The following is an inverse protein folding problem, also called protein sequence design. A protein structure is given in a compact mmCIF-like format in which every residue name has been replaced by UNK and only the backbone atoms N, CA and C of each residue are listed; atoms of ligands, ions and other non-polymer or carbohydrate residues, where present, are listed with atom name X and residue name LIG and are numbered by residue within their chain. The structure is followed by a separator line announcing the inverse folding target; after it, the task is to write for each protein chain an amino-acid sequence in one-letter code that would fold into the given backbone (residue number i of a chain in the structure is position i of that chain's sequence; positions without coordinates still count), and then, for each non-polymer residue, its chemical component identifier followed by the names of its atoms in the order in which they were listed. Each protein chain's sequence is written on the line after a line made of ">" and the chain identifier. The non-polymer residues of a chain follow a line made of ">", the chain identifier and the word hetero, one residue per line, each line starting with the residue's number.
data_IF_081291259972
#
_entry.id   IF_081291259972
#
_cell.length_a   1.000
_cell.length_b   1.000
_cell.length_c   1.000
_cell.angle_alpha   90.00
_cell.angle_beta   90.00
_cell.angle_gamma   90.00
#
_symmetry.space_group_name_H-M   'P 1'
#
loop_
_entity.id
_entity.type
_entity.pdbx_description
1 polymer ?
#
# COMPACT_ATOMS: atom_id res chain seq x y z
N UNK A 1 37.19 12.21 -23.51
CA UNK A 1 37.00 13.30 -24.16
C UNK A 1 37.65 13.49 -25.29
N UNK A 2 39.04 13.09 -25.39
CA UNK A 2 40.30 12.93 -26.54
C UNK A 2 39.22 11.89 -27.92
N UNK A 3 39.33 10.43 -26.98
CA UNK A 3 38.49 9.84 -28.06
C UNK A 3 37.50 10.33 -28.54
N UNK A 4 36.43 10.89 -27.85
CA UNK A 4 35.29 11.52 -28.34
C UNK A 4 35.72 12.51 -29.60
N UNK A 5 36.48 13.16 -29.55
CA UNK A 5 36.50 14.35 -30.32
C UNK A 5 37.70 13.79 -31.43
N UNK A 6 38.32 12.70 -31.57
CA UNK A 6 38.65 11.99 -32.57
C UNK A 6 38.11 11.06 -33.34
N UNK A 7 36.85 10.62 -33.00
CA UNK A 7 35.82 9.14 -33.27
C UNK A 7 36.54 8.09 -32.70
N UNK A 8 37.43 7.78 -32.03
CA UNK A 8 38.66 7.19 -31.55
C UNK A 8 38.08 5.90 -30.24
N UNK A 9 37.87 4.96 -30.74
CA UNK A 9 37.31 3.46 -29.68
C UNK A 9 37.74 4.06 -28.86
N UNK A 10 37.58 3.97 -27.56
CA UNK A 10 38.61 3.71 -26.56
C UNK A 10 37.83 2.46 -25.78
N UNK A 11 38.58 1.68 -24.52
CA UNK A 11 38.11 1.15 -23.35
C UNK A 11 36.94 1.87 -22.48
N UNK A 12 36.70 2.79 -22.43
CA UNK A 12 35.37 3.73 -22.14
C UNK A 12 34.37 3.84 -22.71
N UNK A 13 34.77 3.90 -24.44
CA UNK A 13 33.52 3.89 -24.75
C UNK A 13 32.39 2.76 -24.89
N UNK A 14 31.02 2.85 -24.61
CA UNK A 14 29.69 1.78 -24.69
C UNK A 14 29.63 1.96 -26.65
N UNK A 15 29.80 1.23 -27.49
CA UNK A 15 29.34 0.97 -29.19
C UNK A 15 27.63 1.03 -29.18
N UNK A 16 26.77 1.65 -29.68
CA UNK A 16 25.77 1.04 -29.65
C UNK A 16 25.42 0.96 -31.64
N UNK A 17 25.00 -0.21 -32.01
CA UNK A 17 25.06 -0.15 -33.68
C UNK A 17 23.61 -0.39 -33.50
N UNK A 18 23.01 0.44 -34.59
CA UNK A 18 21.47 0.57 -35.00
C UNK A 18 21.50 0.39 -36.62
N UNK A 19 20.91 -0.68 -36.59
CA UNK A 19 20.96 -1.57 -38.29
C UNK A 19 19.84 -0.57 -38.68
N UNK A 20 18.44 -0.76 -37.85
CA UNK A 20 17.16 -0.12 -38.67
C UNK A 20 17.17 1.28 -38.27
N UNK A 21 15.78 1.51 -39.07
CA UNK A 21 14.86 2.72 -38.65
C UNK A 21 14.54 3.03 -37.22
N UNK A 22 13.65 0.96 -37.08
CA UNK A 22 13.18 0.86 -35.56
C UNK A 22 14.42 0.86 -34.31
N UNK A 23 15.83 0.85 -34.78
CA UNK A 23 16.34 1.19 -33.60
C UNK A 23 16.58 2.68 -33.26
N UNK A 24 16.87 3.26 -34.36
CA UNK A 24 16.79 4.75 -34.11
C UNK A 24 15.77 5.47 -32.93
N UNK A 25 14.49 4.94 -33.61
CA UNK A 25 13.14 5.15 -32.64
C UNK A 25 13.48 4.54 -30.78
N UNK A 26 13.84 3.77 -30.72
CA UNK A 26 13.83 2.43 -29.64
C UNK A 26 14.77 3.23 -28.62
N UNK A 27 15.87 3.86 -29.13
CA UNK A 27 16.72 4.62 -28.75
C UNK A 27 16.95 6.27 -28.52
N UNK A 28 15.79 6.59 -29.01
CA UNK A 28 15.75 7.94 -28.97
C UNK A 28 16.62 9.01 -29.96
N UNK A 29 17.35 7.97 -30.73
CA UNK A 29 19.00 8.80 -31.55
C UNK A 29 18.35 9.73 -32.82
N UNK A 30 18.90 10.48 -32.97
CA UNK A 30 18.39 11.29 -34.42
C UNK A 30 19.03 10.38 -35.54
N UNK A 31 18.02 10.07 -36.56
CA UNK A 31 18.78 9.40 -37.32
C UNK A 31 19.87 10.02 -38.32
N UNK A 32 20.25 9.18 -39.33
CA UNK A 32 20.56 10.41 -40.60
C UNK A 32 19.85 10.47 -41.53
N UNK A 33 20.02 11.72 -42.48
CA UNK A 33 18.84 12.46 -43.60
C UNK A 33 18.17 11.44 -44.11
N UNK A 34 18.62 10.22 -44.46
CA UNK A 34 18.07 9.56 -45.44
C UNK A 34 16.76 8.93 -44.75
N UNK A 35 17.11 8.60 -43.26
CA UNK A 35 16.33 7.71 -42.79
C UNK A 35 15.14 8.54 -42.02
N UNK A 36 15.17 9.88 -41.96
CA UNK A 36 14.45 10.94 -40.88
C UNK A 36 12.55 10.68 -41.50
N UNK A 37 13.03 10.68 -42.56
CA UNK A 37 11.35 10.69 -42.67
C UNK A 37 10.29 9.56 -42.63
N UNK A 38 10.95 8.29 -42.90
CA UNK A 38 10.64 6.93 -42.18
C UNK A 38 10.53 6.70 -40.55
N UNK A 39 11.97 7.71 -39.59
CA UNK A 39 12.15 7.52 -38.52
C UNK A 39 10.65 8.63 -38.06
N UNK A 40 10.40 9.88 -38.87
CA UNK A 40 9.30 10.62 -38.28
C UNK A 40 7.83 9.52 -38.08
N UNK A 41 7.31 9.10 -39.54
CA UNK A 41 6.68 8.27 -39.38
C UNK A 41 6.34 7.25 -38.17
N UNK A 42 7.14 6.48 -38.21
CA UNK A 42 7.41 5.30 -37.19
C UNK A 42 7.49 6.12 -35.48
N UNK A 43 7.69 6.86 -35.03
CA UNK A 43 7.73 7.98 -34.10
C UNK A 43 6.38 8.27 -34.14
N UNK A 44 5.52 9.33 -35.08
CA UNK A 44 4.07 9.77 -34.53
C UNK A 44 3.60 8.27 -34.99
N UNK A 45 3.50 7.41 -35.45
CA UNK A 45 3.23 5.75 -35.24
C UNK A 45 2.92 5.65 -33.46
N UNK A 46 3.81 5.51 -33.37
CA UNK A 46 4.53 4.97 -31.87
C UNK A 46 3.18 5.78 -30.81
N UNK A 47 3.47 7.24 -30.88
CA UNK A 47 2.35 8.11 -30.39
C UNK A 47 1.60 7.79 -30.64
N UNK A 48 0.31 7.59 -31.72
CA UNK A 48 -0.66 7.76 -31.85
C UNK A 48 -1.18 6.10 -31.00
N UNK A 49 -0.35 5.28 -31.69
CA UNK A 49 -0.45 3.70 -30.89
C UNK A 49 -0.49 4.09 -29.41
N UNK A 50 0.56 4.64 -28.76
CA UNK A 50 0.54 4.78 -26.81
C UNK A 50 -1.08 5.88 -26.60
N UNK A 51 -1.06 6.92 -27.64
CA UNK A 51 -2.18 7.71 -27.36
C UNK A 51 -3.38 6.99 -27.28
N UNK A 52 -3.96 6.09 -28.29
CA UNK A 52 -5.36 4.78 -28.52
C UNK A 52 -4.92 3.86 -27.13
N UNK A 53 -3.85 3.15 -26.76
CA UNK A 53 -3.87 2.06 -25.39
C UNK A 53 -4.20 2.78 -24.41
N UNK A 54 -3.69 4.50 -23.94
CA UNK A 54 -3.69 5.11 -22.97
C UNK A 54 -5.47 4.72 -23.07
N UNK A 55 -6.07 6.29 -24.22
CA UNK A 55 -7.33 5.84 -24.60
C UNK A 55 -8.10 4.65 -23.91
N UNK A 56 -7.55 3.19 -24.58
CA UNK A 56 -8.68 2.58 -24.17
C UNK A 56 -8.76 1.38 -22.44
N UNK A 57 -7.64 1.90 -22.56
CA UNK A 57 -7.13 1.78 -21.01
C UNK A 57 -8.25 2.89 -19.89
N UNK A 58 -8.12 3.68 -20.46
CA UNK A 58 -9.21 4.60 -19.23
C UNK A 58 -10.76 4.30 -19.68
N UNK A 59 -11.03 4.20 -21.29
CA UNK A 59 -12.41 3.47 -21.38
C UNK A 59 -12.76 2.08 -20.09
N UNK A 60 -11.80 1.51 -20.22
CA UNK A 60 -11.98 0.06 -19.48
C UNK A 60 -11.72 0.52 -17.74
N UNK A 61 -11.25 1.47 -17.39
CA UNK A 61 -11.23 1.68 -15.99
C UNK A 61 -12.55 2.66 -15.59
N UNK A 62 -13.62 3.61 -16.39
CA UNK A 62 -14.39 4.03 -16.64
C UNK A 62 -15.15 3.33 -16.96
N UNK A 63 -15.40 1.83 -17.32
CA UNK A 63 -16.45 1.02 -17.22
C UNK A 63 -16.32 0.23 -15.81
N UNK A 64 -15.12 0.30 -15.21
CA UNK A 64 -15.05 -0.13 -14.12
C UNK A 64 -16.11 0.47 -13.01
N UNK A 65 -15.60 1.80 -13.07
CA UNK A 65 -16.22 2.88 -12.20
C UNK A 65 -17.68 2.93 -12.27
N UNK A 66 -18.45 2.90 -13.60
CA UNK A 66 -19.74 2.66 -14.09
C UNK A 66 -20.60 1.77 -13.39
N UNK A 67 -19.49 0.43 -13.41
CA UNK A 67 -20.27 -0.62 -12.88
C UNK A 67 -20.37 -0.31 -11.49
N UNK A 68 -19.77 -0.12 -10.21
CA UNK A 68 -19.22 0.77 -9.17
C UNK A 68 -20.62 1.95 -9.28
N UNK A 69 -20.62 2.40 -9.58
CA UNK A 69 -21.95 3.71 -9.63
C UNK A 69 -23.18 2.75 -9.76
N UNK A 70 -23.44 1.85 -10.90
CA UNK A 70 -24.38 0.92 -10.81
C UNK A 70 -25.32 0.12 -9.53
N UNK A 71 -23.92 -0.31 -8.76
CA UNK A 71 -24.06 -0.61 -7.29
C UNK A 71 -24.55 0.31 -6.53
N UNK A 72 -23.40 1.40 -6.37
CA UNK A 72 -24.15 2.67 -5.30
C UNK A 72 -25.24 3.08 -5.46
N UNK A 73 -25.67 3.41 -7.43
CA UNK A 73 -27.41 3.66 -7.11
C UNK A 73 -28.34 2.71 -6.95
N UNK A 74 -27.44 1.55 -6.53
CA UNK A 74 -28.99 0.16 -6.35
C UNK A 74 -29.22 0.32 -4.66
N UNK A 75 -30.85 0.33 -4.43
CA UNK A 75 -31.36 -0.13 -3.07
C UNK A 75 -30.99 -1.01 -2.34
N UNK A 76 -30.45 -1.41 -1.61
CA UNK A 76 -30.52 -2.91 -0.80
C UNK A 76 -31.15 -3.12 0.55
N UNK A 77 -31.42 -4.11 1.16
CA UNK A 77 -31.57 -5.45 0.37
C UNK A 77 -32.64 -5.31 -0.97
N UNK A 78 -32.16 -6.73 -1.48
CA UNK A 78 -33.05 -6.25 -2.52
C UNK A 78 -34.22 -7.24 -2.63
N UNK A 79 -35.18 -6.72 -3.20
CA UNK A 79 -37.30 -6.61 -2.58
C UNK A 79 -37.08 -8.54 -3.35
N UNK A 80 -37.64 -9.48 -1.95
CA UNK A 80 -37.56 -10.50 -2.83
C UNK A 80 -35.98 -11.74 -2.72
N UNK A 81 -34.58 -11.11 -2.61
CA UNK A 81 -33.47 -11.82 -2.31
C UNK A 81 -33.79 -12.66 -0.52
N UNK A 82 -32.98 -13.42 0.08
CA UNK A 82 -32.57 -13.74 1.15
C UNK A 82 -31.37 -13.71 1.26
N UNK A 83 -30.27 -13.89 2.09
CA UNK A 83 -29.01 -13.67 2.96
C UNK A 83 -28.33 -15.23 2.54
N UNK A 84 -27.83 -15.11 1.54
CA UNK A 84 -26.65 -16.39 1.39
C UNK A 84 -26.23 -17.07 2.54
N UNK A 85 -26.54 -17.99 3.84
CA UNK A 85 -26.30 -18.50 5.22
C UNK A 85 -24.83 -18.99 4.86
N UNK A 86 -23.94 -18.96 6.14
CA UNK A 86 -22.83 -19.92 5.92
C UNK A 86 -23.24 -21.31 6.49
N UNK A 87 -23.53 -22.45 5.70
CA UNK A 87 -23.88 -23.41 6.54
C UNK A 87 -22.40 -24.47 7.05
N UNK A 88 -22.35 -24.85 7.75
CA UNK A 88 -21.43 -25.44 8.56
C UNK A 88 -20.51 -26.28 7.65
N UNK A 89 -21.50 -26.88 6.80
CA UNK A 89 -21.08 -28.40 5.90
C UNK A 89 -20.29 -27.73 4.62
N UNK A 90 -20.07 -26.72 4.48
CA UNK A 90 -19.55 -26.02 3.44
C UNK A 90 -18.30 -25.54 3.36
N UNK A 91 -17.77 -25.15 4.59
CA UNK A 91 -16.32 -25.02 5.31
C UNK A 91 -15.28 -26.24 4.89
N UNK A 92 -15.36 -27.14 5.08
CA UNK A 92 -14.58 -28.01 5.00
C UNK A 92 -13.99 -28.31 3.60
N UNK A 93 -15.33 -28.21 2.47
CA UNK A 93 -15.08 -28.40 0.96
C UNK A 93 -14.56 -27.09 0.46
N UNK A 94 -14.59 -26.23 1.14
CA UNK A 94 -14.17 -24.57 -0.09
C UNK A 94 -12.25 -24.34 0.15
N UNK A 95 -12.09 -24.82 1.50
CA UNK A 95 -10.53 -25.05 1.67
C UNK A 95 -9.98 -25.95 0.72
N UNK A 96 -10.73 -27.27 0.32
CA UNK A 96 -10.59 -28.26 -0.46
C UNK A 96 -10.55 -27.81 -2.40
N UNK A 97 -11.66 -26.78 -2.25
CA UNK A 97 -12.25 -26.72 -3.73
C UNK A 97 -11.22 -25.72 -4.45
N UNK A 98 -10.15 -24.43 -3.56
CA UNK A 98 -9.60 -24.04 -4.52
C UNK A 98 -8.34 -25.16 -4.38
N UNK A 99 -7.80 -26.27 -4.39
CA UNK A 99 -7.02 -27.33 -4.71
C UNK A 99 -7.04 -28.13 -6.29
N UNK A 100 -8.64 -28.10 -6.68
CA UNK A 100 -8.92 -29.15 -7.68
C UNK A 100 -8.98 -28.10 -8.82
N UNK A 101 -9.16 -26.94 -8.74
CA UNK A 101 -9.21 -25.92 -9.93
C UNK A 101 -7.46 -26.00 -10.53
N UNK A 102 -6.45 -26.21 -9.65
CA UNK A 102 -4.72 -26.17 -9.82
C UNK A 102 -3.97 -27.04 -10.34
N UNK A 103 -5.02 -28.15 -11.08
CA UNK A 103 -3.66 -29.49 -11.20
C UNK A 103 -4.03 -29.52 -13.30
N UNK A 104 -4.49 -28.36 -13.29
CA UNK A 104 -4.55 -28.18 -15.31
C UNK A 104 -3.34 -27.07 -15.74
N UNK A 105 -2.23 -27.00 -15.16
CA UNK A 105 -1.57 -26.56 -16.73
C UNK A 105 0.31 -26.04 -15.94
N UNK A 106 1.31 -27.80 -16.33
CA UNK A 106 2.57 -27.22 -16.30
C UNK A 106 2.71 -29.05 -16.62
N UNK A 107 3.25 -29.36 -17.82
CA UNK A 107 3.74 -30.59 -18.20
C UNK A 107 5.28 -29.63 -18.33
N UNK A 108 6.22 -30.42 -17.40
CA UNK A 108 7.78 -29.79 -17.73
C UNK A 108 8.61 -30.87 -16.96
N UNK A 109 9.64 -31.42 -18.14
CA UNK A 109 10.53 -32.03 -17.90
C UNK A 109 11.51 -32.47 -16.51
N UNK A 110 11.42 -33.09 -15.95
CA UNK A 110 12.65 -33.39 -15.22
C UNK A 110 13.55 -32.75 -15.78
N UNK A 111 15.37 -32.62 -15.31
CA UNK A 111 16.44 -32.70 -15.94
C UNK A 111 16.93 -32.20 -14.51
N UNK A 112 17.75 -33.62 -14.29
CA UNK A 112 18.97 -33.88 -12.87
C UNK A 112 19.72 -33.68 -13.19
N UNK A 113 20.72 -32.46 -12.74
CA UNK A 113 22.20 -32.70 -12.74
C UNK A 113 22.68 -32.76 -11.36
N UNK A 114 23.70 -33.47 -11.03
CA UNK A 114 24.44 -33.18 -9.74
C UNK A 114 25.23 -31.95 -9.13
N UNK A 115 25.58 -32.73 -7.98
CA UNK A 115 26.51 -31.01 -7.18
C UNK A 115 27.85 -31.40 -7.08
N UNK A 116 28.50 -30.48 -6.74
CA UNK A 116 30.36 -30.63 -6.23
C UNK A 116 29.90 -29.25 -5.72
N UNK A 117 30.96 -28.73 -4.60
CA UNK A 117 30.93 -29.32 -3.72
C UNK A 117 32.03 -27.84 -2.85
N UNK A 118 32.16 -28.29 -1.18
CA UNK A 118 32.69 -27.19 -0.40
C UNK A 118 34.02 -27.37 -0.73
N UNK A 119 33.72 -25.63 -0.69
CA UNK A 119 34.98 -25.12 -0.30
C UNK A 119 34.79 -23.83 0.81
N UNK A 120 35.84 -23.55 1.80
CA UNK A 120 36.24 -23.03 3.30
C UNK A 120 36.86 -21.76 3.01
N UNK A 121 36.41 -20.79 3.91
CA UNK A 121 37.16 -19.93 4.87
C UNK A 121 38.33 -19.01 3.96
N UNK A 122 38.39 -17.38 4.70
CA UNK A 122 39.43 -16.80 5.17
C UNK A 122 40.23 -15.54 3.80
N UNK A 123 39.40 -14.47 3.92
CA UNK A 123 40.79 -13.38 4.57
C UNK A 123 39.98 -11.85 4.82
N UNK A 124 40.63 -11.48 5.53
CA UNK A 124 40.16 -9.90 6.12
C UNK A 124 40.74 -8.83 4.44
N UNK A 125 40.18 -7.93 4.56
CA UNK A 125 40.81 -6.82 3.94
C UNK A 125 40.07 -5.50 4.21
N UNK A 126 40.44 -4.88 4.95
CA UNK A 126 40.44 -3.02 5.11
C UNK A 126 39.50 -2.17 4.69
N UNK A 127 39.11 -1.30 6.05
CA UNK A 127 38.16 0.14 5.74
C UNK A 127 38.64 0.63 4.73
N UNK A 128 37.53 1.27 3.71
CA UNK A 128 37.42 2.41 3.18
C UNK A 128 36.70 3.47 3.69
N UNK A 129 37.27 4.74 4.22
CA UNK A 129 36.39 5.78 4.16
C UNK A 129 35.70 6.26 3.27
N UNK A 130 34.46 6.23 3.73
CA UNK A 130 33.81 7.39 2.13
C UNK A 130 33.12 8.48 2.99
N UNK A 131 34.03 9.86 3.02
CA UNK A 131 33.51 11.00 3.22
C UNK A 131 31.96 11.31 2.65
N UNK A 132 31.26 11.83 3.48
CA UNK A 132 30.09 12.28 2.57
C UNK A 132 29.58 13.02 3.39
N UNK A 133 30.45 14.70 2.86
CA UNK A 133 30.29 16.44 3.67
C UNK A 133 28.88 16.32 2.90
N UNK A 134 28.15 16.77 3.79
CA UNK A 134 27.44 18.24 3.72
C UNK A 134 25.42 18.28 3.90
N UNK A 135 25.44 18.12 4.92
CA UNK A 135 24.04 18.73 5.58
C UNK A 135 23.88 19.53 6.70
N UNK A 136 23.86 21.52 6.44
CA UNK A 136 24.04 22.03 7.29
C UNK A 136 23.13 21.68 8.73
N UNK A 137 23.53 21.73 9.64
CA UNK A 137 23.14 21.85 11.40
C UNK A 137 22.07 23.09 11.07
N UNK A 138 20.74 22.63 11.22
CA UNK A 138 20.09 23.99 11.84
C UNK A 138 19.83 23.85 13.53
N UNK A 139 20.27 25.12 13.99
CA UNK A 139 20.10 25.19 15.40
C UNK A 139 18.53 25.14 16.15
N UNK A 140 19.17 24.34 17.54
CA UNK A 140 18.19 24.25 18.14
C UNK A 140 16.86 25.19 18.46
N UNK A 141 17.29 26.51 18.36
CA UNK A 141 17.03 27.42 18.63
C UNK A 141 15.49 28.10 17.84
N UNK A 142 15.71 27.25 16.66
CA UNK A 142 14.57 27.71 15.62
C UNK A 142 13.25 26.69 15.36
N UNK A 143 13.34 25.55 16.06
CA UNK A 143 12.98 24.22 16.47
C UNK A 143 11.49 24.48 17.73
N UNK A 144 12.16 25.75 18.76
CA UNK A 144 11.68 25.70 20.01
C UNK A 144 10.56 27.32 19.32
N UNK A 145 10.55 28.19 18.42
CA UNK A 145 10.06 29.24 18.10
C UNK A 145 8.63 28.93 17.38
N UNK A 146 8.89 27.77 16.00
CA UNK A 146 7.78 27.59 15.71
C UNK A 146 6.99 26.50 16.94
N UNK A 147 7.46 25.70 17.56
CA UNK A 147 6.04 24.98 18.56
C UNK A 147 5.28 25.68 19.52
N UNK A 148 5.59 27.15 19.14
CA UNK A 148 5.14 28.11 20.17
C UNK A 148 4.29 28.87 19.23
N UNK A 149 4.31 28.82 17.73
CA UNK A 149 2.84 29.48 17.10
C UNK A 149 2.15 28.19 16.52
N UNK A 150 2.66 26.99 16.52
CA UNK A 150 1.65 25.81 16.54
C UNK A 150 0.97 25.91 17.65
N UNK A 151 1.06 26.34 19.07
CA UNK A 151 0.28 26.21 19.80
C UNK A 151 -0.46 27.07 20.28
N UNK A 152 -0.18 28.00 19.99
CA UNK A 152 -1.04 29.36 19.66
C UNK A 152 -2.30 29.28 18.52
N UNK A 153 -2.05 28.50 17.25
CA UNK A 153 -3.25 28.41 16.40
C UNK A 153 -4.31 27.33 16.86
N UNK A 154 -3.28 26.28 17.84
CA UNK A 154 -4.21 25.17 18.35
C UNK A 154 -5.02 25.18 18.76
N UNK A 155 -5.39 26.21 19.83
CA UNK A 155 -5.82 26.96 20.92
C UNK A 155 -6.65 27.42 20.30
N UNK A 156 -6.62 28.34 19.60
CA UNK A 156 -7.57 29.91 18.96
C UNK A 156 -8.34 28.82 18.25
N UNK A 157 -8.10 27.69 17.38
CA UNK A 157 -9.25 26.55 16.61
C UNK A 157 -10.02 26.34 17.60
N UNK A 158 -9.81 25.38 18.79
CA UNK A 158 -10.75 24.94 20.24
C UNK A 158 -12.01 26.25 20.12
N UNK A 159 -11.52 26.66 20.43
CA UNK A 159 -12.48 27.89 21.18
C UNK A 159 -13.39 28.44 20.17
N UNK A 160 -13.41 28.67 18.93
CA UNK A 160 -14.00 29.11 18.05
C UNK A 160 -15.29 27.43 17.37
N UNK A 161 -14.45 26.58 17.37
CA UNK A 161 -15.51 25.24 17.04
C UNK A 161 -16.72 24.83 18.51
N UNK A 162 -16.32 25.04 19.85
CA UNK A 162 -17.16 24.80 20.90
C UNK A 162 -18.21 25.73 20.36
N UNK A 163 -18.27 27.19 20.02
CA UNK A 163 -19.19 27.83 20.19
C UNK A 163 -20.69 27.84 18.81
N UNK A 164 -20.07 27.28 17.72
CA UNK A 164 -21.00 27.30 16.74
C UNK A 164 -21.36 25.77 16.60
N UNK A 165 -21.25 24.70 17.20
CA UNK A 165 -21.96 23.48 17.59
C UNK A 165 -23.05 23.32 17.99
N UNK A 166 -23.67 24.37 19.08
CA UNK A 166 -24.43 23.70 19.66
C UNK A 166 -25.60 24.15 19.04
N UNK A 167 -26.09 24.85 17.97
CA UNK A 167 -26.97 25.00 17.48
C UNK A 167 -27.75 24.57 16.23
N UNK A 168 -27.46 23.20 15.70
CA UNK A 168 -27.72 21.92 14.86
C UNK A 168 -27.49 20.70 15.04
N UNK A 169 -27.86 20.28 17.05
CA UNK A 169 -27.87 18.95 17.07
C UNK A 169 -29.35 18.43 16.82
N UNK A 170 -30.27 18.38 16.10
CA UNK A 170 -31.63 18.26 15.59
C UNK A 170 -31.98 17.00 14.30
N UNK A 171 -30.47 16.37 14.17
CA UNK A 171 -31.40 14.55 13.40
C UNK A 171 -30.01 13.80 13.40
N UNK A 172 -30.34 12.48 14.35
CA UNK A 172 -29.65 11.25 14.39
C UNK A 172 -28.14 11.18 14.16
N UNK A 173 -27.38 11.37 15.48
CA UNK A 173 -26.18 10.90 15.39
C UNK A 173 -26.24 9.22 15.56
N UNK A 174 -25.53 8.82 14.25
CA UNK A 174 -25.36 7.40 14.27
C UNK A 174 -24.24 7.22 14.79
N UNK A 175 -24.03 6.04 16.17
CA UNK A 175 -23.15 5.92 16.93
C UNK A 175 -22.14 4.65 16.15
N UNK A 176 -21.88 4.86 15.07
CA UNK A 176 -20.70 3.93 14.34
C UNK A 176 -19.31 4.03 15.18
N UNK A 177 -19.06 2.71 15.35
CA UNK A 177 -17.75 2.16 15.94
C UNK A 177 -16.99 1.13 15.76
N UNK A 178 -15.71 1.57 14.99
CA UNK A 178 -14.62 0.74 15.22
C UNK A 178 -13.73 0.17 16.13
N UNK A 179 -13.88 -1.51 16.52
CA UNK A 179 -13.28 -1.80 17.23
C UNK A 179 -12.13 -3.05 16.79
N UNK A 180 -10.85 -2.59 17.01
CA UNK A 180 -9.95 -3.23 16.54
C UNK A 180 -9.35 -4.57 17.59
N UNK A 181 -8.74 -5.66 16.84
CA UNK A 181 -8.13 -6.62 17.74
C UNK A 181 -6.75 -6.39 17.94
N UNK A 182 -6.35 -6.18 19.42
CA UNK A 182 -5.13 -5.53 19.67
C UNK A 182 -4.31 -6.63 19.05
N UNK A 183 -3.45 -6.94 18.47
CA UNK A 183 -2.47 -7.84 18.12
C UNK A 183 -1.17 -7.48 18.65
N UNK A 184 -0.61 -8.81 19.73
CA UNK A 184 0.61 -8.19 20.01
C UNK A 184 1.22 -9.85 19.62
N UNK A 185 2.43 -9.81 19.01
CA UNK A 185 3.28 -10.97 18.64
C UNK A 185 4.00 -11.66 20.35
N UNK A 186 3.80 -13.15 20.18
CA UNK A 186 4.43 -13.54 20.78
C UNK A 186 5.77 -13.95 21.03
N UNK A 187 6.55 -12.81 21.50
CA UNK A 187 8.37 -12.92 20.77
C UNK A 187 8.98 -12.76 22.06
N UNK A 188 9.53 -13.77 22.38
CA UNK A 188 10.48 -13.35 23.49
C UNK A 188 11.30 -12.30 23.89
N UNK A 189 11.71 -11.38 23.06
CA UNK A 189 12.01 -10.27 23.40
C UNK A 189 11.34 -8.72 23.58
N UNK A 190 9.84 -8.91 23.03
CA UNK A 190 8.57 -8.03 23.74
C UNK A 190 8.50 -8.24 24.74
N UNK A 191 8.34 -10.04 25.26
CA UNK A 191 8.31 -10.04 26.68
C UNK A 191 9.02 -9.33 27.73
N UNK A 192 10.82 -9.35 27.26
CA UNK A 192 11.64 -8.87 28.09
C UNK A 192 11.21 -7.54 27.91
N UNK A 193 11.13 -6.69 27.07
CA UNK A 193 10.75 -5.34 26.73
C UNK A 193 9.54 -5.04 28.03
N UNK A 194 8.24 -5.81 28.00
CA UNK A 194 6.84 -5.57 28.91
C UNK A 194 7.62 -5.94 30.31
N UNK A 195 8.46 -6.74 30.99
CA UNK A 195 8.96 -7.15 31.95
C UNK A 195 9.83 -6.14 32.60
N UNK A 196 10.52 -5.66 31.58
CA UNK A 196 11.72 -4.47 32.24
C UNK A 196 11.39 -3.39 32.62
N UNK A 197 12.00 -2.66 33.74
CA UNK A 197 12.02 -1.42 34.46
C UNK A 197 11.67 -0.50 33.17
N UNK A 198 10.46 0.08 32.88
CA UNK A 198 10.53 1.34 32.15
C UNK A 198 11.24 2.09 31.84
N UNK A 199 11.96 2.59 32.88
CA UNK A 199 13.02 3.74 32.78
C UNK A 199 14.35 3.02 32.03
N UNK A 200 14.15 2.08 31.76
CA UNK A 200 15.50 1.41 31.27
C UNK A 200 15.48 0.63 29.94
N UNK A 201 14.15 1.01 29.39
CA UNK A 201 13.51 0.49 28.22
C UNK A 201 14.31 0.56 26.67
N UNK A 202 14.93 1.69 26.77
CA UNK A 202 15.95 1.84 25.67
C UNK A 202 17.25 1.33 26.42
N UNK A 203 18.28 1.17 26.98
CA UNK A 203 19.46 -0.01 27.96
C UNK A 203 18.57 -1.19 27.46
N UNK A 204 17.64 -1.87 27.64
CA UNK A 204 16.55 -3.36 27.27
C UNK A 204 17.03 -3.58 25.85
N UNK A 205 16.40 -2.68 25.29
CA UNK A 205 16.10 -2.38 23.24
C UNK A 205 18.11 -2.54 22.97
N UNK A 206 18.95 -2.00 23.63
CA UNK A 206 20.14 -1.93 23.16
C UNK A 206 21.01 -3.40 23.22
N UNK A 207 20.67 -4.05 24.27
CA UNK A 207 20.89 -5.39 24.98
C UNK A 207 20.13 -6.26 24.30
N UNK A 208 19.15 -6.27 23.53
CA UNK A 208 18.11 -7.18 22.71
C UNK A 208 18.75 -6.81 21.04
N UNK A 209 19.17 -5.25 21.00
CA UNK A 209 19.64 -5.50 19.88
C UNK A 209 20.89 -6.40 18.98
N UNK A 210 21.45 -6.55 20.61
CA UNK A 210 23.24 -7.42 19.95
C UNK A 210 22.52 -9.02 19.24
N UNK A 211 21.58 -9.67 19.81
CA UNK A 211 20.95 -10.75 19.48
C UNK A 211 19.91 -10.83 18.99
N UNK A 212 18.97 -9.60 18.54
CA UNK A 212 17.72 -9.79 17.73
C UNK A 212 18.28 -8.70 16.54
N UNK A 213 18.96 -7.69 16.48
CA UNK A 213 19.37 -6.97 15.51
C UNK A 213 19.29 -7.02 14.06
N UNK A 214 19.71 -8.36 13.77
CA UNK A 214 19.50 -8.54 11.91
C UNK A 214 17.73 -9.39 11.84
N UNK A 215 17.11 -9.01 13.14
CA UNK A 215 15.86 -9.29 12.78
C UNK A 215 14.70 -8.08 12.38
N UNK A 216 14.11 -8.01 11.53
CA UNK A 216 13.49 -6.95 10.91
C UNK A 216 12.09 -6.89 11.39
N UNK A 217 11.40 -8.09 11.99
CA UNK A 217 10.44 -8.25 13.00
C UNK A 217 10.90 -7.55 14.32
N UNK A 218 12.05 -8.06 14.31
CA UNK A 218 12.54 -7.04 16.10
C UNK A 218 12.29 -5.53 15.77
N UNK A 219 12.86 -4.69 15.15
CA UNK A 219 12.86 -3.28 15.56
C UNK A 219 11.20 -2.93 14.56
N UNK A 220 10.00 -3.43 14.27
CA UNK A 220 9.03 -3.40 13.85
C UNK A 220 8.56 -3.57 15.22
N UNK A 221 8.17 -4.69 16.19
CA UNK A 221 7.72 -4.50 17.95
C UNK A 221 8.03 -3.64 18.51
N UNK A 222 9.85 -3.59 18.67
CA UNK A 222 10.00 -2.53 19.44
C UNK A 222 10.16 -1.09 19.30
N UNK A 223 9.91 -0.99 18.12
CA UNK A 223 8.99 0.27 18.07
C UNK A 223 7.45 0.55 18.17
N UNK A 224 7.18 -0.73 17.77
CA UNK A 224 5.04 -0.60 18.30
C UNK A 224 5.32 -0.41 19.64
N UNK A 225 6.39 -0.92 20.34
CA UNK A 225 6.44 -0.70 21.93
C UNK A 225 6.48 0.44 22.71
N UNK A 226 7.41 1.39 22.42
CA UNK A 226 8.10 2.37 22.23
C UNK A 226 6.69 3.42 22.08
N UNK A 227 6.16 3.18 20.74
CA UNK A 227 4.96 3.95 20.18
C UNK A 227 3.82 3.73 21.05
N UNK A 228 3.20 2.40 21.77
CA UNK A 228 2.13 2.77 22.78
C UNK A 228 2.84 2.65 24.51
N UNK A 229 3.41 3.27 24.33
CA UNK A 229 4.06 3.81 26.07
C UNK A 229 4.67 5.50 25.90
N UNK A 230 4.16 6.25 24.42
CA UNK A 230 4.19 7.38 24.45
C UNK A 230 5.66 7.69 23.48
N UNK A 231 6.52 7.14 24.01
CA UNK A 231 7.47 7.46 22.83
C UNK A 231 7.94 7.38 22.00
N UNK A 232 7.43 8.38 21.16
CA UNK A 232 7.12 8.35 19.31
C UNK A 232 8.82 8.78 18.34
N UNK A 233 9.58 9.46 19.67
CA UNK A 233 11.26 9.64 19.01
C UNK A 233 11.49 8.46 18.95
N UNK A 234 11.21 7.38 20.20
CA UNK A 234 12.31 6.52 20.37
C UNK A 234 11.30 4.96 19.16
N UNK A 235 10.16 4.84 19.05
CA UNK A 235 9.67 4.60 17.80
C UNK A 235 10.38 4.66 16.58
N UNK A 236 10.39 5.50 16.06
CA UNK A 236 10.73 6.27 15.03
C UNK A 236 12.75 5.97 14.40
N UNK A 237 12.88 6.19 16.05
CA UNK A 237 14.64 6.21 15.78
C UNK A 237 15.15 4.26 15.69
N UNK A 238 13.86 3.47 16.43
CA UNK A 238 14.17 2.02 16.68
C UNK A 238 13.40 1.79 14.96
N UNK A 239 12.81 1.83 14.23
CA UNK A 239 12.08 1.62 13.30
C UNK A 239 12.94 1.98 11.80
N UNK A 240 13.86 3.05 12.13
CA UNK A 240 14.79 3.51 11.28
C UNK A 240 15.67 2.72 10.77
N UNK A 241 15.86 1.92 11.86
CA UNK A 241 17.24 0.89 11.80
C UNK A 241 16.59 -0.14 10.62
N UNK A 242 15.51 -0.50 10.10
CA UNK A 242 15.14 -1.64 9.07
C UNK A 242 16.05 -1.24 7.65
N UNK A 243 15.84 0.52 7.38
CA UNK A 243 16.96 0.73 6.49
C UNK A 243 18.16 0.39 6.42
N UNK A 244 18.77 -0.21 7.47
CA UNK A 244 20.08 0.05 7.91
C UNK A 244 20.54 -2.10 7.52
N UNK A 245 19.20 -2.06 7.27
CA UNK A 245 19.54 -3.90 7.40
C UNK A 245 19.92 -4.79 5.84
N UNK A 246 19.54 -4.14 5.14
CA UNK A 246 19.82 -4.43 3.59
C UNK A 246 19.25 -3.22 2.71
N UNK A 247 20.15 -2.71 2.11
CA UNK A 247 20.45 -1.88 0.77
C UNK A 247 19.52 -1.78 -0.09
N UNK A 248 18.62 -0.64 -0.11
CA UNK A 248 17.42 -0.35 -0.97
C UNK A 248 16.34 -1.83 -1.40
N UNK A 249 16.62 -2.82 -0.36
CA UNK A 249 15.26 -3.48 -0.02
C UNK A 249 14.01 -2.94 -0.02
N UNK A 250 13.18 -3.13 -1.21
CA UNK A 250 11.99 -2.42 -1.30
C UNK A 250 10.95 -2.70 -0.05
N UNK A 251 10.76 -3.76 0.08
CA UNK A 251 9.62 -4.49 1.15
C UNK A 251 10.21 -4.21 2.34
N UNK A 252 11.31 -4.14 2.60
CA UNK A 252 11.83 -3.24 4.01
C UNK A 252 11.54 -2.05 3.95
N UNK A 253 11.95 -1.22 3.17
CA UNK A 253 11.45 0.15 3.02
C UNK A 253 10.14 0.61 2.97
N UNK A 254 9.25 -0.09 2.47
CA UNK A 254 7.55 0.02 2.30
C UNK A 254 7.29 -0.48 3.96
N UNK A 255 7.81 -1.69 4.45
CA UNK A 255 6.91 -1.55 5.81
C UNK A 255 7.50 -0.19 7.22
N UNK A 256 8.94 0.27 6.61
CA UNK A 256 9.11 1.27 7.08
C UNK A 256 8.40 2.28 6.78
N UNK A 257 8.00 2.55 5.54
CA UNK A 257 7.00 4.02 5.28
C UNK A 257 5.41 3.85 5.95
N UNK A 258 5.30 3.06 6.15
CA UNK A 258 3.62 2.56 6.80
C UNK A 258 3.73 2.77 8.30
N UNK A 259 5.35 2.15 9.11
CA UNK A 259 5.42 2.58 10.22
C UNK A 259 5.29 3.99 10.53
N UNK A 260 6.42 4.85 9.77
CA UNK A 260 6.63 5.98 10.04
C UNK A 260 4.75 6.72 9.71
N UNK A 261 4.40 6.49 8.80
CA UNK A 261 2.87 7.15 8.37
C UNK A 261 1.95 6.55 9.89
N UNK A 262 2.10 5.62 9.98
CA UNK A 262 1.23 4.89 11.38
C UNK A 262 2.04 5.97 13.13
N UNK A 263 3.17 6.06 12.96
CA UNK A 263 3.62 7.39 13.73
C UNK A 263 3.44 8.47 13.80
N UNK A 264 2.86 9.06 12.37
CA UNK A 264 2.55 10.26 12.47
C UNK A 264 3.82 11.18 11.84
N UNK A 265 5.14 10.39 11.59
CA UNK A 265 5.98 11.13 10.70
C UNK A 265 5.60 10.64 9.43
N UNK A 266 5.06 11.65 8.88
CA UNK A 266 4.66 11.77 7.83
C UNK A 266 5.43 12.25 6.62
N UNK A 267 6.39 13.50 7.24
CA UNK A 267 7.68 14.11 5.93
C UNK A 267 8.92 12.60 5.26
N UNK A 268 8.86 12.01 6.50
CA UNK A 268 9.51 10.94 6.28
C UNK A 268 8.78 9.41 6.33
N UNK A 269 7.65 9.67 6.07
CA UNK A 269 6.97 8.45 5.69
C UNK A 269 7.03 8.83 4.25
N UNK A 270 6.52 10.27 3.69
CA UNK A 270 6.70 10.37 2.11
C UNK A 270 8.29 10.27 2.05
N UNK A 271 9.39 10.70 2.10
CA UNK A 271 10.54 10.38 1.66
C UNK A 271 11.01 9.09 1.44
N UNK A 272 10.61 8.08 2.51
CA UNK A 272 11.24 6.57 2.29
C UNK A 272 10.16 6.38 1.00
N UNK A 273 9.14 6.57 1.02
CA UNK A 273 7.93 6.27 -0.40
C UNK A 273 8.14 6.58 -1.58
N UNK A 274 8.99 8.14 -1.95
CA UNK A 274 9.86 8.24 -2.75
C UNK A 274 10.79 7.07 -3.01
N UNK A 275 11.55 6.76 -2.02
CA UNK A 275 12.95 6.02 -2.69
C UNK A 275 12.02 4.60 -3.00
N UNK A 276 11.08 4.16 -2.47
CA UNK A 276 10.53 2.79 -2.71
C UNK A 276 9.88 3.11 -4.39
N UNK A 277 9.25 3.94 -4.66
CA UNK A 277 8.73 4.28 -6.42
C UNK A 277 10.16 4.04 -6.73
N UNK A 278 11.36 4.89 -6.75
CA UNK A 278 12.14 4.94 -7.54
C UNK A 278 13.15 3.60 -7.69
N UNK A 279 13.22 2.39 -6.63
CA UNK A 279 13.25 1.00 -6.69
C UNK A 279 12.20 0.59 -7.93
N UNK A 280 10.70 0.92 -7.80
CA UNK A 280 10.01 -0.37 -8.13
C UNK A 280 8.96 0.28 -8.74
N UNK A 281 9.41 0.97 -9.75
CA UNK A 281 8.43 1.82 -10.62
C UNK A 281 7.90 1.16 -10.93
N UNK A 282 7.62 0.06 -11.71
CA UNK A 282 6.48 -1.07 -12.39
C UNK A 282 5.49 -1.70 -11.59
N UNK A 283 5.83 -1.70 -9.86
CA UNK A 283 4.71 -1.76 -9.13
C UNK A 283 3.48 -0.38 -8.88
N UNK A 284 1.91 -0.55 -9.35
CA UNK A 284 0.83 0.51 -8.73
C UNK A 284 1.11 0.24 -7.62
N UNK A 285 1.69 -0.34 -6.53
CA UNK A 285 1.53 0.05 -5.04
C UNK A 285 2.68 0.77 -4.56
N UNK A 286 3.42 1.12 -5.06
CA UNK A 286 4.73 2.34 -4.93
C UNK A 286 4.24 3.43 -4.84
N UNK A 287 3.54 3.63 -6.43
CA UNK A 287 2.62 5.10 -6.28
C UNK A 287 1.63 5.26 -5.63
N UNK A 288 0.74 3.82 -5.37
CA UNK A 288 -0.68 4.33 -4.18
C UNK A 288 0.12 4.32 -2.77
N UNK A 289 1.45 3.80 -2.44
CA UNK A 289 1.44 4.35 -1.13
C UNK A 289 2.20 5.64 -1.07
N UNK A 290 2.62 6.26 -1.79
CA UNK A 290 3.06 7.41 -2.29
C UNK A 290 1.76 8.33 -2.05
N UNK A 291 1.26 7.96 -2.71
CA UNK A 291 0.08 8.89 -2.72
C UNK A 291 -1.09 8.89 -1.39
N UNK A 292 -0.98 8.09 -0.79
CA UNK A 292 -1.51 8.16 0.63
C UNK A 292 -0.74 8.48 1.51
N UNK A 293 0.92 8.09 1.43
CA UNK A 293 1.55 8.86 2.13
C UNK A 293 1.38 10.66 2.03
N UNK A 294 1.70 10.72 0.82
CA UNK A 294 1.60 12.55 0.75
C UNK A 294 -0.28 13.11 1.09
N UNK A 295 -1.21 12.35 0.88
CA UNK A 295 -2.15 12.82 1.48
C UNK A 295 -2.19 13.07 2.88
N UNK A 296 -1.51 11.98 4.12
CA UNK A 296 -1.59 11.88 5.64
C UNK A 296 -0.66 13.42 5.45
N UNK A 297 0.53 13.86 5.00
CA UNK A 297 1.35 14.95 4.89
C UNK A 297 0.30 16.32 4.41
N UNK A 298 -0.74 15.70 4.23
CA UNK A 298 -1.36 17.52 3.53
C UNK A 298 -0.98 17.77 2.33
N UNK A 299 -0.38 16.93 1.43
CA UNK A 299 0.03 17.24 0.18
C UNK A 299 -0.74 16.74 -1.10
N UNK A 300 -1.72 17.01 -0.39
CA UNK A 300 -3.27 16.51 -1.25
C UNK A 300 -3.23 17.00 -2.73
N UNK A 301 -2.49 17.99 -3.56
CA UNK A 301 -2.45 17.92 -4.81
C UNK A 301 -1.17 17.02 -5.46
N UNK A 302 0.03 16.74 -4.38
CA UNK A 302 0.52 15.88 -5.15
C UNK A 302 0.25 14.75 -4.82
N UNK A 303 -0.90 14.12 -4.10
CA UNK A 303 -1.46 12.78 -3.63
C UNK A 303 -2.29 12.24 -4.93
N UNK A 304 -3.03 13.62 -5.46
CA UNK A 304 -4.09 13.13 -6.49
C UNK A 304 -3.28 12.72 -7.62
N UNK A 305 -2.41 13.59 -7.86
CA UNK A 305 -1.28 13.68 -9.19
C UNK A 305 -0.63 11.89 -9.10
N UNK A 306 -0.07 11.83 -8.07
CA UNK A 306 0.56 10.43 -7.66
C UNK A 306 -0.23 9.20 -7.67
N UNK A 307 -1.82 9.29 -7.46
CA UNK A 307 -2.38 8.26 -6.91
C UNK A 307 -3.08 8.14 -8.24
N UNK A 308 -3.15 9.16 -9.24
CA UNK A 308 -3.89 9.14 -11.24
C UNK A 308 -2.66 8.27 -11.77
N UNK A 309 -1.39 8.47 -11.68
CA UNK A 309 -0.59 7.38 -12.32
C UNK A 309 -1.12 6.10 -12.46
N UNK A 310 -0.99 5.79 -11.13
CA UNK A 310 -1.70 4.18 -10.68
C UNK A 310 -2.92 4.52 -11.82
N UNK A 311 -4.33 5.13 -12.12
CA UNK A 311 -5.21 5.14 -12.98
C UNK A 311 -5.02 5.26 -14.21
N UNK A 312 -3.98 5.96 -14.84
CA UNK A 312 -3.64 6.44 -16.02
C UNK A 312 -2.89 5.48 -16.73
N UNK A 313 -2.37 3.84 -16.49
CA UNK A 313 -1.09 3.55 -16.44
C UNK A 313 -1.78 2.26 -16.80
N UNK A 314 -1.69 1.69 -18.01
CA UNK A 314 -1.75 -0.03 -17.83
C UNK A 314 -0.81 -0.77 -17.08
N UNK A 315 -1.15 -1.65 -16.24
CA UNK A 315 -0.43 -2.33 -15.29
C UNK A 315 -0.40 -3.84 -15.99
N UNK A 316 0.55 -5.06 -15.23
CA UNK A 316 0.44 -6.11 -15.70
C UNK A 316 -0.62 -6.64 -14.81
N UNK A 317 -1.57 -7.59 -15.54
CA UNK A 317 -2.63 -8.40 -15.10
C UNK A 317 -2.64 -9.46 -13.50
N UNK A 318 -1.72 -9.18 -12.94
CA UNK A 318 -1.40 -9.64 -11.68
C UNK A 318 -2.04 -8.16 -10.72
N UNK A 319 -1.77 -7.30 -11.26
CA UNK A 319 -2.88 -5.89 -10.38
C UNK A 319 -3.85 -5.72 -10.30
N UNK A 320 -4.69 -6.47 -10.94
CA UNK A 320 -6.36 -6.38 -11.03
C UNK A 320 -7.72 -5.41 -9.75
N UNK A 321 -7.85 -4.14 -10.40
CA UNK A 321 -8.81 -3.22 -10.20
C UNK A 321 -7.81 -2.59 -8.96
N UNK A 322 -6.45 -2.41 -8.70
CA UNK A 322 -5.98 -1.56 -7.65
C UNK A 322 -6.12 0.23 -8.77
N UNK A 323 -6.52 0.23 -10.19
CA UNK A 323 -7.06 1.69 -10.71
C UNK A 323 -8.65 2.11 -10.00
N UNK A 324 -9.13 1.22 -9.94
CA UNK A 324 -10.55 1.38 -9.78
C UNK A 324 -10.23 1.82 -7.76
N UNK A 325 -9.70 1.13 -6.92
CA UNK A 325 -9.59 1.59 -5.51
C UNK A 325 -8.46 3.30 -5.55
N UNK A 326 -7.45 3.20 -6.06
CA UNK A 326 -6.35 4.43 -6.79
C UNK A 326 -7.91 5.60 -6.73
N UNK A 327 -8.99 5.39 -7.70
CA UNK A 327 -9.56 6.57 -8.25
C UNK A 327 -10.97 6.46 -6.76
N UNK A 328 -10.82 5.85 -6.05
CA UNK A 328 -11.75 5.86 -4.86
C UNK A 328 -11.18 6.64 -4.05
N UNK A 329 -9.75 6.82 -3.80
CA UNK A 329 -8.95 7.19 -3.05
C UNK A 329 -9.08 8.91 -3.78
N UNK A 330 -8.90 9.32 -4.99
CA UNK A 330 -8.10 10.20 -5.61
C UNK A 330 -10.11 11.04 -4.92
N UNK A 331 -10.94 10.45 -5.47
CA UNK A 331 -12.55 10.99 -5.53
C UNK A 331 -12.78 11.07 -3.76
N UNK A 332 -12.31 10.43 -2.49
CA UNK A 332 -12.22 10.85 -1.91
C UNK A 332 -11.90 12.17 -1.28
N UNK A 333 -10.21 12.27 -1.40
CA UNK A 333 -9.38 13.53 -1.55
C UNK A 333 -10.13 14.69 -2.09
N UNK A 334 -10.89 14.84 -3.31
CA UNK A 334 -11.42 15.62 -4.07
C UNK A 334 -12.26 15.77 -3.02
N UNK A 335 -13.42 15.23 -2.46
CA UNK A 335 -14.81 15.50 -2.25
C UNK A 335 -14.35 16.32 -0.81
N UNK A 336 -13.72 15.90 0.00
CA UNK A 336 -13.06 16.15 1.53
C UNK A 336 -12.63 17.39 1.43
N UNK A 337 -11.50 18.02 0.42
CA UNK A 337 -10.54 18.87 0.18
C UNK A 337 -10.71 19.93 -0.76
N UNK A 338 -10.38 21.33 -0.72
CA UNK A 338 -11.10 22.37 -1.49
C UNK A 338 -9.69 22.69 -1.86
N UNK A 339 -9.75 23.25 -3.37
CA UNK A 339 -8.70 24.37 -4.56
C UNK A 339 -7.59 23.04 -5.16
N UNK A 340 -8.23 21.87 -5.34
CA UNK A 340 -7.61 20.81 -5.96
C UNK A 340 -7.60 20.78 -7.80
N UNK A 341 -6.26 20.92 -8.41
CA UNK A 341 -7.20 21.24 -9.86
C UNK A 341 -6.71 19.36 -10.12
N UNK A 342 -7.61 19.28 -11.02
CA UNK A 342 -8.39 18.23 -11.49
C UNK A 342 -8.72 18.20 -12.98
N UNK A 343 -8.17 18.87 -14.09
CA UNK A 343 -8.24 18.98 -15.08
C UNK A 343 -7.34 17.91 -15.78
N UNK A 344 -6.53 17.37 -15.06
CA UNK A 344 -5.84 16.16 -15.89
C UNK A 344 -6.46 14.74 -15.60
N UNK A 345 -7.27 14.65 -14.89
CA UNK A 345 -8.00 13.49 -14.73
C UNK A 345 -9.08 13.27 -15.80
N UNK A 346 -10.10 12.11 -16.30
CA UNK A 346 -10.91 12.16 -17.33
C UNK A 346 -12.10 12.38 -16.17
N UNK A 347 -12.91 13.40 -17.00
CA UNK A 347 -13.95 13.39 -15.92
C UNK A 347 -15.10 12.75 -15.40
N UNK A 348 -15.09 11.29 -16.63
CA UNK A 348 -15.46 10.42 -16.07
C UNK A 348 -15.96 9.65 -14.88
N UNK A 349 -14.54 9.43 -14.52
CA UNK A 349 -14.04 8.84 -13.07
C UNK A 349 -14.59 9.97 -12.02
N UNK A 350 -14.63 10.76 -12.00
CA UNK A 350 -14.83 11.92 -11.05
C UNK A 350 -16.12 11.79 -9.90
N UNK A 351 -16.00 11.02 -8.76
CA UNK A 351 -17.47 10.64 -8.72
C UNK A 351 -17.54 10.97 -6.73
N UNK A 352 -18.78 11.65 -6.45
CA UNK A 352 -18.96 11.32 -5.05
C UNK A 352 -20.17 10.46 -4.39
N UNK A 353 -19.67 9.44 -4.61
CA UNK A 353 -19.91 8.34 -3.88
C UNK A 353 -19.91 7.62 -2.51
N UNK A 354 -20.58 7.97 -1.25
CA UNK A 354 -19.27 7.77 0.04
C UNK A 354 -20.02 6.91 0.34
N UNK A 355 -19.89 5.94 1.64
CA UNK A 355 -19.95 4.45 2.12
C UNK A 355 -19.72 4.67 3.34
N UNK A 356 -20.99 3.93 3.86
CA UNK A 356 -21.07 3.97 5.61
C UNK A 356 -19.60 2.70 6.03
N UNK A 357 -19.43 1.73 5.20
CA UNK A 357 -18.47 0.80 5.60
C UNK A 357 -17.24 1.06 4.16
N UNK A 358 -15.87 0.88 4.53
CA UNK A 358 -14.54 0.69 3.44
C UNK A 358 -13.67 0.27 4.60
N UNK A 359 -13.44 -0.90 3.66
CA UNK A 359 -12.13 -1.88 4.27
C UNK A 359 -11.11 -1.87 3.39
N UNK A 360 -10.15 -1.83 3.33
CA UNK A 360 -8.90 -2.01 2.78
C UNK A 360 -7.22 -3.01 3.28
N UNK A 361 -7.55 -4.02 2.79
CA UNK A 361 -6.80 -4.80 3.04
C UNK A 361 -5.30 -4.71 2.05
N UNK A 362 -4.13 -4.48 2.57
CA UNK A 362 -2.98 -4.37 2.16
C UNK A 362 -1.86 -5.09 2.45
N UNK A 363 -1.06 -5.55 1.82
CA UNK A 363 0.35 -6.41 2.21
C UNK A 363 1.62 -6.22 1.68
N UNK A 364 2.51 -6.10 2.45
CA UNK A 364 4.29 -5.58 2.45
C UNK A 364 5.03 -7.11 1.04
N UNK A 365 4.26 -8.12 0.75
CA UNK A 365 4.88 -9.25 -0.39
C UNK A 365 4.38 -9.17 -1.23
N UNK A 366 4.82 -9.44 -2.24
CA UNK A 366 4.75 -10.20 -4.08
C UNK A 366 4.05 -11.51 -3.81
N UNK A 367 3.10 -11.73 -4.69
CA UNK A 367 2.74 -13.65 -4.70
C UNK A 367 2.30 -13.69 -3.35
N UNK A 368 1.72 -13.02 -2.61
CA UNK A 368 1.00 -13.53 -2.02
C UNK A 368 -1.02 -13.79 -2.08
N UNK A 369 -0.95 -14.77 -1.62
CA UNK A 369 -2.61 -15.07 -1.84
C UNK A 369 -3.38 -14.97 -0.42
N UNK A 370 -3.96 -13.84 -0.28
CA UNK A 370 -4.63 -13.35 0.87
C UNK A 370 -6.02 -12.58 0.93
N UNK A 371 -7.04 -12.99 1.16
CA UNK A 371 -8.26 -13.04 1.23
C UNK A 371 -8.76 -12.18 2.03
N UNK A 372 -10.02 -10.80 2.24
CA UNK A 372 -10.17 -9.98 2.88
C UNK A 372 -11.80 -10.80 2.81
N UNK A 373 -12.30 -11.33 4.19
CA UNK A 373 -13.48 -11.74 4.84
C UNK A 373 -14.52 -10.96 5.29
N UNK A 374 -15.78 -10.58 4.75
CA UNK A 374 -16.52 -9.51 5.86
C UNK A 374 -17.92 -10.43 5.83
N UNK A 375 -17.88 -10.49 7.41
CA UNK A 375 -19.14 -11.15 7.71
C UNK A 375 -19.70 -10.38 7.97
N UNK A 376 -21.95 -10.17 7.31
CA UNK A 376 -22.30 -8.95 7.82
C UNK A 376 -23.47 -9.25 9.23
N UNK A 377 -24.28 -8.64 9.56
CA UNK A 377 -25.05 -8.57 11.01
C UNK A 377 -26.02 -10.08 10.90
N UNK A 378 -26.35 -10.36 9.17
CA UNK A 378 -26.97 -11.51 9.00
C UNK A 378 -26.53 -12.97 8.70
N UNK A 379 -25.48 -12.93 9.23
CA UNK A 379 -24.67 -13.47 9.24
C UNK A 379 -23.96 -14.23 7.82
N UNK A 380 -24.14 -13.29 6.70
CA UNK A 380 -23.77 -13.63 5.66
C UNK A 380 -22.47 -13.15 4.90
N UNK A 381 -21.54 -13.83 4.72
CA UNK A 381 -19.94 -13.70 4.56
C UNK A 381 -19.94 -13.05 2.91
N UNK A 382 -18.51 -11.81 2.74
CA UNK A 382 -18.53 -11.58 2.14
C UNK A 382 -17.02 -11.97 1.32
N UNK A 383 -16.58 -12.15 0.17
CA UNK A 383 -15.24 -12.77 0.09
C UNK A 383 -15.43 -13.10 -1.47
N UNK A 384 -14.27 -13.19 -2.05
CA UNK A 384 -14.01 -13.81 -3.27
C UNK A 384 -14.66 -14.84 -3.95
N UNK A 385 -15.38 -15.87 -3.32
CA UNK A 385 -16.35 -16.84 -3.74
C UNK A 385 -17.79 -16.33 -4.07
N UNK A 386 -18.00 -14.84 -3.16
CA UNK A 386 -19.32 -14.32 -2.74
C UNK A 386 -18.69 -13.40 -2.42
N UNK A 387 -18.98 -12.22 -3.88
CA UNK A 387 -18.46 -10.99 -3.62
C UNK A 387 -19.25 -9.80 -3.24
N UNK A 388 -20.73 -10.25 -3.67
CA UNK A 388 -22.00 -9.57 -3.14
C UNK A 388 -22.76 -9.66 -2.52
N UNK A 389 -22.91 -9.59 -1.17
CA UNK A 389 -24.00 -9.69 -0.13
C UNK A 389 -25.49 -9.21 -0.13
N UNK A 390 -26.86 -9.67 0.58
CA UNK A 390 -27.47 -9.48 0.09
C UNK A 390 -28.19 -8.34 0.65
N UNK A 391 -27.28 -7.34 1.72
CA UNK A 391 -27.00 -6.62 2.37
C UNK A 391 -26.68 -4.99 1.16
N UNK A 392 -25.83 -5.28 0.58
CA UNK A 392 -24.97 -4.75 -0.90
C UNK A 392 -23.86 -4.55 -0.52
N UNK A 393 -23.41 -5.34 0.59
CA UNK A 393 -21.45 -5.71 0.57
C UNK A 393 -21.14 -5.74 -0.89
N UNK A 394 -19.95 -5.31 -1.04
CA UNK A 394 -19.24 -5.28 -2.30
C UNK A 394 -17.88 -5.46 -1.89
N UNK A 395 -17.06 -6.62 -2.55
CA UNK A 395 -15.47 -6.66 -2.53
C UNK A 395 -14.90 -6.67 -3.88
N UNK A 396 -13.69 -6.09 -4.17
CA UNK A 396 -12.82 -5.85 -5.08
C UNK A 396 -12.78 -7.47 -5.82
N UNK A 397 -12.31 -7.40 -6.74
CA UNK A 397 -11.85 -9.25 -7.72
C UNK A 397 -10.71 -9.01 -6.99
N UNK A 398 -10.47 -10.70 -6.75
CA UNK A 398 -9.77 -11.39 -6.38
C UNK A 398 -7.70 -11.27 -7.02
N UNK A 399 -7.24 -10.86 -5.98
CA UNK A 399 -5.65 -10.87 -6.64
C UNK A 399 -5.09 -12.26 -5.88
N UNK A 400 -4.83 -13.36 -7.21
CA UNK A 400 -4.14 -14.40 -6.57
C UNK A 400 -2.74 -14.12 -6.59
N UNK A 401 -2.11 -13.50 -7.19
CA UNK A 401 -0.74 -13.13 -7.52
C UNK A 401 -0.18 -11.51 -7.81
N UNK A 402 -0.04 -10.81 -6.78
CA UNK A 402 1.01 -9.91 -7.26
C UNK A 402 0.73 -9.16 -5.45
N UNK A 403 0.31 -7.64 -5.49
CA UNK A 403 0.36 -7.08 -4.24
C UNK A 403 -0.95 -7.18 -4.17
N UNK A 404 -1.68 -6.69 -3.14
CA UNK A 404 -3.17 -5.74 -2.94
C UNK A 404 -2.86 -4.73 -3.62
N UNK A 405 -4.36 -4.25 -3.76
CA UNK A 405 -5.12 -4.41 -2.00
C UNK A 405 -6.08 -5.23 -2.79
N UNK A 406 -7.00 -5.71 -1.37
CA UNK A 406 -8.32 -5.57 -1.41
C UNK A 406 -9.07 -4.65 -0.94
N UNK A 407 -10.55 -4.62 -1.21
CA UNK A 407 -11.41 -3.26 -1.23
C UNK A 407 -12.43 -3.91 -0.61
N UNK A 408 -13.30 -3.84 0.78
CA UNK A 408 -14.90 -3.83 1.39
C UNK A 408 -15.34 -2.69 0.81
N UNK A 409 -16.77 -2.54 0.39
CA UNK A 409 -17.56 -0.98 0.56
C UNK A 409 -18.83 -1.56 1.22
N UNK A 410 -20.12 -1.37 1.97
CA UNK A 410 -21.32 -1.14 2.21
C UNK A 410 -21.70 0.30 1.99
N UNK A 411 -22.55 0.71 1.23
CA UNK A 411 -23.17 2.16 0.85
C UNK A 411 -23.86 2.16 2.45
N UNK A 412 -24.91 1.82 2.59
CA UNK A 412 -25.62 2.02 3.95
C UNK A 412 -25.75 0.82 4.52
N UNK A 413 -24.90 0.94 5.73
CA UNK A 413 -24.66 -0.20 7.07
C UNK A 413 -26.33 -0.41 7.77
N UNK A 414 -26.87 -0.98 7.80
CA UNK A 414 -28.09 -1.98 8.68
C UNK A 414 -27.19 -1.66 10.21
N UNK A 415 -27.87 -1.48 11.10
CA UNK A 415 -27.53 -1.81 12.66
C UNK A 415 -26.86 -3.54 12.60
N UNK A 416 -26.21 -3.48 13.25
CA UNK A 416 -25.25 -4.85 14.31
C UNK A 416 -23.90 -4.91 13.68
N UNK A 417 -23.29 -6.11 13.92
CA UNK A 417 -21.99 -5.96 14.14
C UNK A 417 -21.42 -6.80 12.52
N UNK A 418 -20.36 -6.14 12.43
CA UNK A 418 -19.43 -6.36 11.02
C UNK A 418 -18.47 -7.17 11.10
N UNK A 419 -18.18 -8.23 11.35
CA UNK A 419 -16.81 -8.86 11.84
C UNK A 419 -15.83 -8.93 10.17
N UNK A 420 -14.44 -8.88 10.78
CA UNK A 420 -13.62 -8.35 9.90
C UNK A 420 -12.53 -9.50 10.02
N UNK A 421 -12.21 -10.28 9.03
CA UNK A 421 -11.22 -11.36 9.09
C UNK A 421 -9.85 -11.28 7.63
N UNK A 422 -9.04 -11.77 8.12
CA UNK A 422 -8.09 -12.14 6.86
C UNK A 422 -7.76 -13.84 6.77
N UNK A 423 -7.89 -14.49 5.60
CA UNK A 423 -7.49 -15.79 5.83
C UNK A 423 -6.44 -15.55 4.48
N UNK A 424 -5.30 -16.45 4.98
CA UNK A 424 -4.28 -16.60 4.34
C UNK A 424 -4.04 -17.94 3.74
N UNK A 425 -3.93 -18.04 2.60
CA UNK A 425 -4.01 -18.93 1.50
C UNK A 425 -2.03 -19.67 1.59
N UNK A 426 -1.39 -18.63 1.82
CA UNK A 426 -0.08 -19.06 1.92
C UNK A 426 0.66 -17.85 0.52
N UNK A 427 2.15 -17.79 0.77
CA UNK A 427 2.90 -17.58 0.33
C UNK A 427 3.79 -18.08 -0.80
N UNK A 428 4.04 -18.06 -2.25
CA UNK A 428 4.87 -18.55 -2.88
C UNK A 428 6.01 -17.84 -3.42
N UNK A 429 6.37 -16.99 -2.56
CA UNK A 429 8.09 -15.72 -2.85
C UNK A 429 9.07 -16.67 -2.80
N UNK A 430 9.79 -17.36 -3.33
CA UNK A 430 11.05 -17.68 -2.85
C UNK A 430 11.98 -16.80 -1.88
N UNK A 431 11.93 -15.75 -1.61
CA UNK A 431 13.00 -14.71 -1.40
C UNK A 431 12.12 -14.27 -0.19
N UNK A 432 11.14 -14.90 0.40
CA UNK A 432 10.45 -14.39 1.92
C UNK A 432 11.77 -14.21 3.17
N UNK A 433 11.89 -12.88 2.70
CA UNK A 433 13.13 -12.59 3.96
C UNK A 433 12.51 -12.44 5.47
N UNK A 434 11.24 -12.55 5.91
CA UNK A 434 10.33 -12.02 6.99
C UNK A 434 9.00 -12.67 6.78
N UNK A 435 8.29 -12.79 8.14
CA UNK A 435 6.46 -12.88 8.05
C UNK A 435 5.67 -12.06 6.94
N UNK A 436 5.17 -12.06 6.31
CA UNK A 436 4.09 -11.22 5.66
C UNK A 436 3.61 -10.18 6.82
N UNK A 437 3.85 -9.16 6.50
CA UNK A 437 3.09 -8.21 7.26
C UNK A 437 1.67 -7.43 6.49
N UNK A 438 0.38 -7.65 7.23
CA UNK A 438 -0.63 -7.07 6.50
C UNK A 438 -0.85 -5.51 7.44
N UNK A 439 -1.57 -4.74 6.57
CA UNK A 439 -1.80 -3.75 6.70
C UNK A 439 -3.35 -3.56 6.58
N UNK A 440 -4.39 -3.48 7.30
CA UNK A 440 -5.65 -2.92 7.08
C UNK A 440 -5.81 -1.79 7.55
N UNK A 441 -6.71 -1.10 6.67
CA UNK A 441 -7.79 -0.19 7.20
C UNK A 441 -9.29 0.12 6.97
N UNK A 442 -9.80 0.37 7.71
CA UNK A 442 -10.92 0.81 8.31
C UNK A 442 -11.93 1.90 8.36
N UNK A 443 -12.75 2.55 7.44
CA UNK A 443 -13.00 3.47 7.32
C UNK A 443 -14.85 3.38 7.79
N UNK A 444 -15.54 4.32 8.14
CA UNK A 444 -16.92 4.60 8.54
C UNK A 444 -17.24 5.73 8.29
N UNK A 445 -18.19 5.76 7.44
CA UNK A 445 -19.05 7.26 6.63
C UNK A 445 -17.95 7.70 5.80
N UNK A 446 -16.97 7.10 4.78
CA UNK A 446 -15.61 6.86 3.88
C UNK A 446 -16.36 8.13 2.63
N UNK A 447 -15.70 9.41 2.25
CA UNK A 447 -16.33 10.32 1.62
C UNK A 447 -17.19 11.46 2.00
N UNK A 448 -16.92 11.33 3.56
CA UNK A 448 -17.53 12.45 4.50
C UNK A 448 -16.91 13.11 5.13
N UNK A 449 -17.60 14.19 5.59
CA UNK A 449 -17.17 14.91 6.89
C UNK A 449 -16.93 14.17 8.19
N UNK A 450 -18.12 13.04 8.38
CA UNK A 450 -18.05 12.15 9.45
C UNK A 450 -16.86 11.31 9.07
N UNK A 451 -16.06 11.10 8.22
CA UNK A 451 -14.69 9.80 7.73
C UNK A 451 -14.31 9.59 9.27
N UNK A 452 -14.19 8.73 9.47
CA UNK A 452 -13.14 8.05 10.79
C UNK A 452 -12.22 6.72 10.10
N UNK A 453 -11.27 6.86 10.29
CA UNK A 453 -10.12 5.84 10.18
C UNK A 453 -9.45 5.53 11.17
N UNK A 454 -9.45 4.11 11.41
CA UNK A 454 -8.63 3.47 11.74
C UNK A 454 -7.96 2.15 11.28
N UNK A 455 -6.52 1.88 11.71
CA UNK A 455 -5.33 1.00 10.94
C UNK A 455 -5.16 0.49 12.12
N UNK A 456 -5.12 -1.39 11.45
CA UNK A 456 -4.05 -2.17 11.83
C UNK A 456 -2.82 -2.82 11.49
N UNK A 457 -2.18 -3.14 12.00
CA UNK A 457 -1.14 -3.97 11.21
C UNK A 457 -1.02 -5.16 11.81
N UNK A 458 -0.92 -6.80 11.28
CA UNK A 458 -0.98 -8.42 11.53
C UNK A 458 0.05 -8.94 10.73
N UNK A 459 1.12 -9.54 11.84
CA UNK A 459 2.04 -10.42 10.94
C UNK A 459 1.62 -11.97 11.09
N UNK A 460 1.92 -12.37 10.16
CA UNK A 460 1.41 -13.77 9.70
C UNK A 460 2.47 -14.98 9.91
N UNK A 461 2.23 -15.46 10.95
CA UNK A 461 3.17 -16.47 11.51
C UNK A 461 3.56 -18.03 10.51
N UNK A 462 2.06 -18.41 10.24
CA UNK A 462 1.82 -19.88 9.62
C UNK A 462 0.62 -19.52 8.54
N UNK A 463 0.84 -20.82 7.55
CA UNK A 463 0.11 -20.51 6.75
C UNK A 463 -1.37 -21.08 6.50
N UNK A 464 -2.15 -20.83 5.76
CA UNK A 464 -3.51 -21.54 6.56
C UNK A 464 -4.35 -21.04 7.57
N UNK A 465 -4.33 -19.69 7.89
CA UNK A 465 -4.88 -19.06 9.26
C UNK A 465 -6.07 -18.14 8.47
N UNK A 466 -7.02 -17.93 9.14
CA UNK A 466 -8.18 -17.07 9.69
C UNK A 466 -7.79 -16.32 10.52
N UNK A 467 -7.41 -15.22 10.47
CA UNK A 467 -7.43 -13.74 11.95
C UNK A 467 -8.46 -12.86 11.53
N UNK A 468 -9.47 -13.34 12.55
CA UNK A 468 -9.88 -11.87 12.89
C UNK A 468 -9.24 -10.75 13.43
N UNK A 469 -9.13 -9.60 12.33
CA UNK A 469 -8.71 -8.26 12.80
C UNK A 469 -9.56 -7.23 13.27
N UNK A 470 -10.91 -7.22 13.37
CA UNK A 470 -11.45 -6.52 13.70
C UNK A 470 -12.55 -6.29 13.26
N UNK A 471 -13.75 -5.40 14.08
CA UNK A 471 -15.42 -5.44 13.48
C UNK A 471 -15.52 -3.77 13.39
N UNK A 472 -16.77 -3.49 12.74
CA UNK A 472 -17.99 -2.34 13.00
C UNK A 472 -18.98 -2.71 13.79
N UNK A 473 -19.57 -1.50 14.14
CA UNK A 473 -20.67 -2.00 15.30
C UNK A 473 -21.44 -0.64 14.90
N UNK A 474 -22.80 -0.85 13.97
CA UNK A 474 -23.47 0.47 13.63
C UNK A 474 -24.86 0.27 14.70
#
# INVERSE_FOLDING_TARGET
>A
AVGRQYGIVTEGNSLIVLETVADYVRYQITPPKELQREYERLVNKEKQNKEKEKKEHLDYVVKLSEAQSKWWNTSFPIAGTQPVKNTAKRSSDESAAGINMRASASVSRSLAIRGVGSISESSEAELAEMVISGYSRSSRKERRQNKKAAKETAQVLNDEEESEAEDRSGELANTSKIALNDYNPDTPYLKVMEYADPAKAVETYYKLKKEYGQTPSFYVDVADYFFKKGDTDQAILVVSNLAELSLEDAQLLRVLAYKLSAYKAYPEAVSISRKVVAIREEEPQSYRDLGLALAQAGEYQQAIETLYKVVERPWDQRFRDVQLIAMNEINNIINTQKGLRTSFIDKRLLKKEPVDIRVVLTWDTDNSDMDLWVTDPEDEKCYYGHRQTYLGGIISQDVTGGYGPEEFMLKKAPKGTYKIAVNYYGNRSQKQLFPVSLRITFFTHYGTPQEKKQETTVRLSNQREVIEVGSFEF
#
